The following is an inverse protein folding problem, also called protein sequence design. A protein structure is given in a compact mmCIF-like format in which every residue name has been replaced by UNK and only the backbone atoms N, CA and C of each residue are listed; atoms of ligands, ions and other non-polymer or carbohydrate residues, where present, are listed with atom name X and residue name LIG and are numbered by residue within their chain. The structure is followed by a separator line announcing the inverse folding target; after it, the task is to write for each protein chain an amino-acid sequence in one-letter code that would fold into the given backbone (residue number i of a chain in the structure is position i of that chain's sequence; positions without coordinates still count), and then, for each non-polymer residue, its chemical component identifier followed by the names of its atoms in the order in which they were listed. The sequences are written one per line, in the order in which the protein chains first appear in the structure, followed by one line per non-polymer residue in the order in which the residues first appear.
data_IF_995070119695
#
_entry.id   IF_995070119695
#
_cell.length_a   1.000
_cell.length_b   1.000
_cell.length_c   1.000
_cell.angle_alpha   90.00
_cell.angle_beta   90.00
_cell.angle_gamma   90.00
#
_symmetry.space_group_name_H-M   'P 1'
#
loop_
_entity.id
_entity.type
_entity.pdbx_description
1 polymer ?
#
# COMPACT_ATOMS: atom_id res chain seq x y z
N UNK A 1 -22.21 0.46 -17.92
CA UNK A 1 -23.52 0.76 -17.16
C UNK A 1 -23.69 2.24 -17.16
N UNK A 2 -24.49 2.87 -17.83
CA UNK A 2 -24.55 4.56 -17.45
C UNK A 2 -24.38 5.15 -16.10
N UNK A 3 -25.04 4.46 -15.11
CA UNK A 3 -24.99 4.96 -13.75
C UNK A 3 -23.69 5.00 -13.33
N UNK A 4 -22.38 4.08 -13.56
CA UNK A 4 -21.46 3.83 -13.19
C UNK A 4 -20.43 5.15 -13.66
N UNK A 5 -20.84 5.63 -14.69
CA UNK A 5 -20.26 6.63 -16.34
C UNK A 5 -20.41 8.19 -14.76
N UNK A 6 -21.74 8.03 -15.11
CA UNK A 6 -22.13 9.46 -14.20
C UNK A 6 -21.33 9.83 -12.63
N UNK A 7 -21.53 8.38 -12.11
CA UNK A 7 -21.15 8.31 -10.62
C UNK A 7 -19.42 8.79 -10.39
N UNK A 8 -18.82 8.03 -10.95
CA UNK A 8 -16.99 8.26 -11.84
C UNK A 8 -16.77 9.60 -11.88
N UNK A 9 -17.61 10.05 -12.98
CA UNK A 9 -17.55 11.73 -13.36
C UNK A 9 -17.49 12.77 -12.40
N UNK A 10 -19.03 12.67 -10.90
CA UNK A 10 -19.07 13.20 -10.06
C UNK A 10 -18.06 12.71 -9.12
N UNK A 11 -17.34 11.70 -8.88
CA UNK A 11 -16.20 11.39 -7.73
C UNK A 11 -15.05 12.33 -8.25
N UNK A 12 -14.71 12.15 -9.75
CA UNK A 12 -13.41 12.79 -10.33
C UNK A 12 -13.81 14.08 -10.25
N UNK A 13 -15.01 15.16 -10.08
CA UNK A 13 -15.18 16.32 -10.08
C UNK A 13 -14.95 17.08 -8.79
N UNK A 14 -15.40 15.88 -7.66
CA UNK A 14 -15.62 16.13 -6.12
C UNK A 14 -16.93 17.02 -6.21
N UNK A 15 -18.01 16.61 -6.81
CA UNK A 15 -19.51 17.07 -7.33
C UNK A 15 -20.67 16.37 -5.87
N UNK A 16 -19.93 17.47 -5.12
CA UNK A 16 -20.67 17.12 -3.77
C UNK A 16 -19.91 15.44 -3.06
N UNK A 17 -18.93 15.48 -3.59
CA UNK A 17 -18.12 14.44 -2.78
C UNK A 17 -17.23 14.90 -1.86
N UNK A 18 -16.18 14.41 -1.02
CA UNK A 18 -15.13 14.84 -0.30
C UNK A 18 -14.21 13.27 -0.72
N UNK A 19 -13.04 13.54 -0.94
CA UNK A 19 -11.69 12.60 -1.21
C UNK A 19 -11.74 12.26 -0.46
N UNK A 20 -12.05 11.54 0.67
CA UNK A 20 -12.68 10.10 1.70
C UNK A 20 -13.59 9.41 1.01
N UNK A 21 -14.34 10.18 0.25
CA UNK A 21 -15.54 9.37 0.09
C UNK A 21 -15.47 8.40 -1.60
N UNK A 22 -14.38 9.40 -2.16
CA UNK A 22 -13.88 8.56 -3.64
C UNK A 22 -12.99 7.23 -3.02
N UNK A 23 -12.57 6.99 -2.41
CA UNK A 23 -11.28 5.71 -1.98
C UNK A 23 -12.59 4.80 -1.40
N UNK A 24 -13.49 5.22 -0.57
CA UNK A 24 -15.04 4.33 0.01
C UNK A 24 -15.75 3.90 -1.19
N UNK A 25 -16.18 4.52 -2.19
CA UNK A 25 -16.60 3.76 -3.28
C UNK A 25 -15.78 3.45 -4.70
N UNK A 26 -14.53 3.19 -4.28
CA UNK A 26 -13.66 2.61 -5.13
C UNK A 26 -13.23 1.25 -4.21
N UNK A 27 -13.16 1.40 -3.43
CA UNK A 27 -12.54 -0.16 -2.73
C UNK A 27 -13.48 -1.19 -2.26
N UNK A 28 -14.81 -1.52 -2.67
CA UNK A 28 -15.57 -1.96 -2.27
C UNK A 28 -15.42 -3.11 -3.46
N UNK A 29 -15.19 -4.27 -2.55
CA UNK A 29 -15.67 -6.07 -3.58
C UNK A 29 -17.15 -6.11 -4.15
N UNK A 30 -17.73 -5.19 -5.10
CA UNK A 30 -18.80 -5.56 -5.52
C UNK A 30 -18.96 -5.02 -6.80
N UNK A 31 -19.50 -5.86 -8.03
CA UNK A 31 -19.31 -5.29 -9.65
C UNK A 31 -19.85 -3.69 -9.77
N UNK A 32 -20.70 -3.55 -8.67
CA UNK A 32 -20.98 -1.57 -9.24
C UNK A 32 -19.73 -0.89 -8.82
N UNK A 33 -19.11 -1.18 -8.16
CA UNK A 33 -17.95 -0.65 -7.52
C UNK A 33 -16.49 -0.50 -8.22
N UNK A 34 -16.49 -1.60 -8.64
CA UNK A 34 -15.52 -2.18 -9.69
C UNK A 34 -15.76 -1.28 -10.90
N UNK A 35 -16.74 -1.03 -11.67
CA UNK A 35 -17.37 -0.48 -12.65
C UNK A 35 -17.08 0.75 -12.91
N UNK A 36 -17.40 1.65 -10.77
CA UNK A 36 -16.93 2.70 -11.08
C UNK A 36 -15.49 3.03 -11.15
N UNK A 37 -15.11 2.24 -10.18
CA UNK A 37 -13.49 2.58 -10.52
C UNK A 37 -12.25 2.51 -12.05
N UNK A 38 -13.19 1.37 -12.70
CA UNK A 38 -13.11 1.57 -14.17
C UNK A 38 -13.17 2.99 -14.56
N UNK A 39 -14.38 3.05 -14.35
CA UNK A 39 -14.81 4.39 -14.86
C UNK A 39 -14.22 5.44 -14.62
N UNK A 40 -13.89 5.95 -13.08
CA UNK A 40 -12.95 6.45 -12.47
C UNK A 40 -11.52 6.81 -12.82
N UNK A 41 -11.00 5.76 -13.31
CA UNK A 41 -9.40 5.58 -13.73
C UNK A 41 -9.31 5.70 -15.25
N UNK A 42 -10.47 6.14 -15.82
CA UNK A 42 -10.37 6.49 -17.80
C UNK A 42 -10.25 8.27 -17.37
N UNK A 43 -10.52 9.29 -16.57
CA UNK A 43 -9.86 10.22 -16.17
C UNK A 43 -8.24 10.58 -16.01
N UNK A 44 -7.65 9.60 -15.67
CA UNK A 44 -6.23 9.69 -15.19
C UNK A 44 -5.36 9.39 -16.83
N UNK A 45 -4.68 10.48 -17.41
CA UNK A 45 -4.06 9.74 -18.55
C UNK A 45 -2.73 9.80 -18.27
N UNK A 46 -2.21 8.44 -18.09
CA UNK A 46 -0.67 8.33 -17.41
C UNK A 46 0.36 7.99 -18.91
N UNK A 47 -0.26 8.54 -20.29
CA UNK A 47 0.41 7.76 -21.46
C UNK A 47 2.34 8.73 -21.39
N UNK A 48 3.10 7.90 -21.70
CA UNK A 48 4.58 8.40 -21.36
C UNK A 48 5.10 8.38 -19.85
N UNK A 49 4.14 8.31 -18.73
CA UNK A 49 4.80 8.74 -17.82
C UNK A 49 5.40 7.46 -16.88
N UNK A 50 5.93 7.72 -16.30
CA UNK A 50 6.84 6.90 -15.95
C UNK A 50 6.16 5.95 -14.25
N UNK A 51 5.91 4.58 -13.86
CA UNK A 51 5.21 4.12 -13.08
C UNK A 51 5.39 5.04 -11.76
N UNK A 52 6.06 5.80 -11.46
CA UNK A 52 6.46 6.50 -10.21
C UNK A 52 5.63 7.80 -10.46
N UNK A 53 5.55 8.55 -11.04
CA UNK A 53 4.79 9.20 -11.77
C UNK A 53 2.96 9.73 -11.99
N UNK A 54 2.88 8.37 -12.59
CA UNK A 54 1.20 7.97 -12.95
C UNK A 54 0.71 7.48 -11.24
N UNK A 55 1.69 6.80 -10.66
CA UNK A 55 1.03 7.08 -9.18
C UNK A 55 1.28 7.74 -8.23
N UNK A 56 2.13 9.00 -8.42
CA UNK A 56 2.12 10.56 -7.51
C UNK A 56 0.75 10.73 -8.10
N UNK A 57 0.54 11.29 -9.46
CA UNK A 57 -1.16 11.76 -10.50
C UNK A 57 -2.07 11.05 -9.02
N UNK A 58 -2.00 9.51 -9.75
CA UNK A 58 -3.03 9.16 -9.08
C UNK A 58 -3.15 9.43 -7.38
N UNK A 59 -2.33 9.32 -6.19
CA UNK A 59 -2.19 9.32 -5.30
C UNK A 59 -2.48 10.66 -4.88
N UNK A 60 -2.56 12.04 -5.77
CA UNK A 60 -3.00 13.38 -5.33
C UNK A 60 -4.18 13.81 -5.44
N UNK A 61 -5.06 12.65 -6.13
CA UNK A 61 -6.42 13.24 -6.43
C UNK A 61 -7.26 12.95 -5.22
N UNK A 62 -7.66 11.49 -4.53
CA UNK A 62 -8.07 11.05 -3.46
C UNK A 62 -6.80 10.79 -1.97
N UNK A 63 -7.71 10.67 -0.76
CA UNK A 63 -7.22 10.43 0.12
C UNK A 63 -7.05 8.54 -0.14
N UNK A 64 -6.60 7.98 0.27
CA UNK A 64 -6.37 6.32 -0.32
C UNK A 64 -6.33 5.72 1.47
N UNK A 65 -7.80 6.03 1.83
CA UNK A 65 -7.96 5.40 3.05
C UNK A 65 -8.50 4.37 3.08
N UNK A 66 -8.74 3.57 4.47
CA UNK A 66 -9.41 2.45 4.24
C UNK A 66 -7.84 1.20 5.10
N UNK A 67 -8.61 -0.06 5.30
CA UNK A 67 -7.70 -1.13 5.43
C UNK A 67 -6.92 -1.92 4.16
N UNK A 68 -5.47 -2.22 5.09
CA UNK A 68 -5.14 -3.17 3.74
C UNK A 68 -5.69 -3.17 2.82
N UNK A 69 -6.48 -4.06 2.91
CA UNK A 69 -7.38 -4.81 1.17
C UNK A 69 -8.26 -3.97 0.59
N UNK A 70 -8.47 -2.74 1.70
CA UNK A 70 -9.25 -1.54 0.92
C UNK A 70 -8.24 -1.07 0.09
N UNK A 71 -7.16 -0.62 0.74
CA UNK A 71 -6.77 -0.10 -0.17
C UNK A 71 -5.44 -1.11 -1.72
N UNK A 72 -5.39 -2.16 -1.31
CA UNK A 72 -5.09 -3.26 -2.18
C UNK A 72 -6.00 -3.09 -3.59
N UNK A 73 -7.34 -3.25 -3.61
CA UNK A 73 -8.21 -3.39 -4.17
C UNK A 73 -8.23 -2.06 -4.76
N UNK A 74 -8.31 -0.89 -4.35
CA UNK A 74 -7.56 0.03 -5.37
C UNK A 74 -6.90 0.45 -6.32
N UNK A 75 -5.51 -0.24 -5.83
CA UNK A 75 -4.13 -0.02 -6.29
C UNK A 75 -4.34 -0.99 -7.60
N UNK A 76 -4.98 -2.31 -7.41
CA UNK A 76 -5.48 -3.23 -8.72
C UNK A 76 -5.91 -2.12 -9.78
N UNK A 77 -6.86 -1.59 -9.47
CA UNK A 77 -7.31 -0.39 -10.67
C UNK A 77 -6.60 0.23 -11.33
N UNK A 78 -5.33 1.02 -10.65
CA UNK A 78 -4.18 1.65 -11.28
C UNK A 78 -3.47 1.12 -12.10
N UNK A 79 -3.12 -0.21 -11.30
CA UNK A 79 -2.56 -0.86 -12.13
C UNK A 79 -2.66 -1.01 -13.31
N UNK A 80 -4.31 -1.98 -13.63
CA UNK A 80 -4.45 -1.95 -14.97
C UNK A 80 -4.87 -0.66 -15.76
N UNK A 81 -4.97 0.63 -15.02
CA UNK A 81 -5.03 1.90 -15.86
C UNK A 81 -3.92 2.16 -16.49
N UNK A 82 -3.01 2.03 -15.65
CA UNK A 82 -1.73 2.42 -16.25
C UNK A 82 -1.01 1.21 -17.11
N UNK A 83 -1.33 0.08 -17.38
CA UNK A 83 -0.57 -0.95 -18.67
C UNK A 83 -1.76 -0.01 -19.81
N UNK A 84 -2.97 -0.18 -19.48
CA UNK A 84 -4.31 0.19 -20.46
C UNK A 84 -3.52 1.31 -21.20
N UNK A 85 -2.58 2.33 -20.26
CA UNK A 85 -1.86 3.69 -21.21
C UNK A 85 -0.62 3.54 -22.09
N UNK A 86 -0.07 2.63 -21.27
CA UNK A 86 1.33 2.00 -21.45
C UNK A 86 1.41 0.77 -22.05
N UNK A 87 0.83 0.67 -23.53
CA UNK A 87 0.93 -1.13 -23.65
C UNK A 87 2.23 -1.72 -23.82
N UNK A 88 2.61 -2.25 -23.49
CA UNK A 88 4.21 -3.09 -23.83
C UNK A 88 5.26 -2.51 -22.67
N UNK A 89 4.39 -1.51 -21.69
CA UNK A 89 5.79 -1.46 -21.04
C UNK A 89 6.26 -2.28 -19.93
N UNK A 90 5.18 -3.07 -19.42
CA UNK A 90 5.16 -3.89 -18.79
C UNK A 90 4.77 -5.60 -18.99
N UNK A 91 5.10 -6.54 -18.68
CA UNK A 91 4.60 -8.30 -19.07
C UNK A 91 2.71 -7.88 -18.67
N UNK A 92 2.40 -7.38 -17.68
CA UNK A 92 1.01 -8.25 -17.23
C UNK A 92 0.47 -6.90 -16.28
N UNK A 93 -0.86 -7.04 -15.93
CA UNK A 93 -1.38 -6.05 -15.02
C UNK A 93 -0.64 -6.06 -13.55
N UNK A 94 -0.23 -7.74 -13.09
CA UNK A 94 0.18 -8.51 -12.02
C UNK A 94 1.73 -7.67 -11.72
N UNK A 95 2.39 -7.88 -12.91
CA UNK A 95 3.74 -7.46 -12.72
C UNK A 95 3.50 -5.61 -12.47
N UNK A 96 2.59 -5.02 -12.64
CA UNK A 96 2.43 -3.45 -12.70
C UNK A 96 2.00 -3.28 -10.95
N UNK A 97 1.22 -4.29 -10.39
CA UNK A 97 0.59 -4.01 -9.28
C UNK A 97 1.86 -4.61 -8.14
N UNK A 98 2.67 -5.73 -8.52
CA UNK A 98 3.22 -6.35 -7.78
C UNK A 98 4.63 -4.94 -8.07
N UNK A 99 5.28 -3.76 -8.72
CA UNK A 99 5.71 -2.76 -8.50
C UNK A 99 5.45 -1.67 -7.92
N UNK A 100 4.16 -1.37 -8.06
CA UNK A 100 3.14 -0.31 -7.42
C UNK A 100 3.27 -0.75 -6.06
N UNK A 101 3.26 -1.65 -5.34
CA UNK A 101 3.07 -2.34 -3.89
C UNK A 101 4.54 -2.12 -3.28
N UNK A 102 5.41 -2.50 -4.09
CA UNK A 102 6.77 -2.38 -3.57
C UNK A 102 6.80 -1.01 -3.56
N UNK A 103 7.07 0.16 -4.64
CA UNK A 103 7.05 1.18 -4.41
C UNK A 103 6.61 2.11 -3.32
N UNK A 104 5.19 1.71 -2.78
CA UNK A 104 4.56 1.93 -1.83
C UNK A 104 5.71 1.64 -0.52
N UNK A 105 6.13 0.46 -0.49
CA UNK A 105 6.78 -0.16 0.60
C UNK A 105 8.24 0.71 0.62
N UNK A 106 9.04 1.25 -0.20
CA UNK A 106 9.99 1.76 -0.41
C UNK A 106 9.74 2.69 0.29
N UNK A 107 8.56 3.43 0.00
CA UNK A 107 8.11 5.02 -0.01
C UNK A 107 8.55 4.87 2.17
N UNK A 108 7.87 4.09 2.20
CA UNK A 108 7.46 3.84 4.17
C UNK A 108 9.22 3.50 4.49
N UNK A 109 9.52 2.86 4.09
CA UNK A 109 11.13 2.51 4.27
C UNK A 109 11.67 3.61 4.49
N UNK A 110 12.12 4.10 3.29
CA UNK A 110 12.61 5.43 3.22
C UNK A 110 12.42 7.02 3.71
N UNK A 111 11.22 6.88 3.83
CA UNK A 111 10.60 8.29 4.33
C UNK A 111 10.08 8.15 6.20
N UNK A 112 9.39 6.90 5.67
CA UNK A 112 8.62 6.68 7.63
C UNK A 112 9.11 6.53 8.67
N UNK A 113 8.48 6.81 9.72
CA UNK A 113 9.58 6.91 10.88
C UNK A 113 10.24 5.93 11.14
N UNK A 114 11.12 4.78 10.68
CA UNK A 114 11.60 3.59 10.89
C UNK A 114 13.00 3.97 11.64
N UNK A 115 13.27 4.26 12.77
CA UNK A 115 14.29 4.19 13.55
C UNK A 115 15.89 2.94 13.15
N UNK A 116 15.05 2.18 12.13
CA UNK A 116 16.17 1.42 11.42
C UNK A 116 16.67 1.22 10.57
N UNK A 117 17.99 0.85 9.35
CA UNK A 117 18.48 0.57 8.49
C UNK A 117 17.58 0.85 7.49
N UNK A 118 17.47 1.83 6.50
CA UNK A 118 16.72 2.16 5.33
C UNK A 118 17.59 1.24 3.88
N UNK A 119 16.13 0.63 3.60
CA UNK A 119 16.82 -0.30 2.45
C UNK A 119 17.60 0.52 1.44
N UNK A 120 18.37 -0.21 0.73
CA UNK A 120 19.30 0.28 -0.17
C UNK A 120 18.58 -0.24 -1.71
N UNK A 121 19.51 0.57 -2.61
CA UNK A 121 19.12 0.23 -4.39
C UNK A 121 19.10 -1.32 -4.81
N UNK A 122 20.13 -2.07 -4.14
CA UNK A 122 20.30 -3.27 -4.52
C UNK A 122 19.77 -4.42 -3.83
N UNK A 123 18.96 -4.01 -2.59
CA UNK A 123 18.51 -4.86 -2.02
C UNK A 123 16.76 -4.39 -2.49
N UNK A 124 16.50 -3.59 -2.91
CA UNK A 124 15.28 -3.22 -3.47
C UNK A 124 15.22 -4.04 -4.52
N UNK A 125 16.62 -3.95 -5.65
CA UNK A 125 16.59 -5.16 -6.76
C UNK A 125 16.23 -6.61 -6.19
N UNK A 126 17.14 -6.81 -4.95
CA UNK A 126 17.31 -8.01 -5.34
C UNK A 126 15.87 -8.79 -4.23
N UNK A 127 15.16 -7.65 -3.39
CA UNK A 127 13.94 -8.28 -2.86
C UNK A 127 12.98 -8.53 -4.19
N UNK A 128 13.05 -7.84 -5.30
CA UNK A 128 12.19 -8.19 -6.58
C UNK A 128 12.39 -8.98 -7.58
N UNK A 129 13.39 -9.50 -7.07
CA UNK A 129 13.84 -10.79 -8.23
C UNK A 129 12.89 -11.99 -8.63
N UNK A 130 12.76 -12.54 -9.42
CA UNK A 130 11.84 -13.29 -9.92
C UNK A 130 10.16 -13.16 -9.26
N UNK A 131 9.93 -11.53 -8.65
CA UNK A 131 8.81 -11.39 -9.36
C UNK A 131 7.64 -10.78 -10.30
N UNK A 132 8.38 -10.75 -11.19
CA UNK A 132 7.81 -10.55 -12.38
C UNK A 132 6.89 -11.74 -13.32
N UNK A 133 6.98 -12.44 -12.68
CA UNK A 133 6.10 -13.81 -13.32
C UNK A 133 7.24 -14.79 -13.55
N UNK A 134 8.06 -15.36 -12.42
CA UNK A 134 9.21 -16.09 -12.60
C UNK A 134 10.45 -15.20 -13.08
N UNK A 135 10.38 -13.73 -13.55
CA UNK A 135 11.19 -13.24 -14.47
C UNK A 135 11.53 -12.18 -13.59
N UNK A 136 12.69 -11.53 -13.72
CA UNK A 136 13.31 -10.20 -13.14
C UNK A 136 12.75 -8.68 -13.91
N UNK A 137 12.43 -7.89 -13.19
CA UNK A 137 12.25 -6.31 -13.87
C UNK A 137 13.67 -5.91 -14.39
N UNK A 138 13.57 -5.23 -15.47
CA UNK A 138 14.03 -4.69 -15.84
C UNK A 138 15.47 -3.61 -14.65
N UNK A 139 16.77 -3.96 -14.08
CA UNK A 139 17.70 -3.86 -13.09
C UNK A 139 17.22 -1.93 -13.44
N UNK A 140 17.47 -1.45 -14.60
CA UNK A 140 17.29 0.57 -14.81
C UNK A 140 16.31 0.81 -14.16
N UNK A 141 14.82 0.10 -14.78
CA UNK A 141 13.71 0.87 -14.58
C UNK A 141 13.25 0.67 -13.01
N UNK A 142 14.14 -0.39 -12.36
CA UNK A 142 14.29 -0.66 -10.83
C UNK A 142 15.31 0.46 -9.76
N UNK A 143 16.22 1.09 -10.55
CA UNK A 143 16.86 1.61 -10.19
C UNK A 143 16.31 3.40 -10.78
N UNK A 144 15.73 3.14 -11.03
CA UNK A 144 15.07 4.96 -11.78
C UNK A 144 13.80 5.15 -10.69
N UNK A 145 13.07 3.66 -10.43
CA UNK A 145 12.45 4.09 -9.87
C UNK A 145 12.44 4.17 -8.05
N UNK A 146 13.25 3.25 -7.83
CA UNK A 146 14.49 3.48 -6.53
C UNK A 146 14.66 5.30 -6.23
N UNK A 147 15.57 5.67 -6.95
CA UNK A 147 15.85 7.01 -7.11
C UNK A 147 14.64 8.26 -6.74
N UNK A 148 13.61 7.91 -7.71
CA UNK A 148 12.66 8.89 -7.74
C UNK A 148 12.34 8.74 -6.76
N UNK A 149 11.73 7.92 -6.00
CA UNK A 149 10.97 7.34 -4.16
C UNK A 149 11.96 8.21 -3.57
N UNK A 150 13.48 7.50 -3.10
CA UNK A 150 14.36 8.25 -2.26
C UNK A 150 14.38 9.84 -2.70
N UNK A 151 14.09 10.77 -3.90
CA UNK A 151 14.61 12.08 -3.93
C UNK A 151 13.63 12.65 -3.45
N UNK A 152 11.87 11.91 -4.08
CA UNK A 152 10.68 12.79 -4.05
C UNK A 152 9.45 11.78 -3.17
N UNK A 153 9.27 12.23 -2.15
CA UNK A 153 8.60 11.21 -1.20
C UNK A 153 7.28 11.04 -1.93
N UNK A 154 6.86 10.06 -1.94
CA UNK A 154 4.88 9.77 -2.07
C UNK A 154 4.34 11.07 -1.13
N UNK A 155 3.40 11.87 -1.95
CA UNK A 155 2.65 13.15 -1.22
C UNK A 155 0.84 12.26 -1.25
N UNK A 156 -0.16 12.28 -0.37
CA UNK A 156 -1.11 11.86 -0.31
C UNK A 156 -2.03 12.65 -0.16
N UNK A 157 -3.15 12.98 -0.56
CA UNK A 157 -3.95 13.73 -0.53
C UNK A 157 -5.28 13.76 0.93
N UNK A 158 -4.47 14.74 1.45
CA UNK A 158 -5.90 14.80 2.89
C UNK A 158 -6.65 15.32 2.43
N UNK A 159 -7.72 14.93 3.39
CA UNK A 159 -9.42 15.75 2.92
C UNK A 159 -8.96 17.12 3.91
N UNK A 160 -8.75 18.15 3.39
CA UNK A 160 -8.94 19.81 4.15
C UNK A 160 -10.15 19.89 5.46
N UNK A 161 -9.22 19.31 6.50
CA UNK A 161 -9.85 19.47 7.87
C UNK A 161 -10.61 21.86 7.60
N UNK A 162 -11.63 21.13 8.08
CA UNK A 162 -11.76 22.65 8.08
C UNK A 162 -10.77 23.62 9.44
N UNK A 163 -10.42 24.97 8.85
CA UNK A 163 -9.68 25.93 9.77
C UNK A 163 -10.07 25.92 10.78
N UNK A 164 -10.89 25.40 12.00
CA UNK A 164 -11.43 25.48 13.14
C UNK A 164 -10.90 24.48 14.22
N UNK A 165 -9.70 25.04 15.07
CA UNK A 165 -9.22 24.90 16.42
C UNK A 165 -7.74 23.98 16.46
N UNK A 166 -7.01 24.60 16.92
CA UNK A 166 -5.50 24.41 17.46
C UNK A 166 -5.49 22.90 18.17
N UNK A 167 -5.56 21.97 17.36
CA UNK A 167 -4.52 20.76 18.21
C UNK A 167 -3.81 20.35 17.28
N UNK A 168 -2.28 20.30 17.96
CA UNK A 168 -1.07 20.36 17.72
C UNK A 168 -0.75 19.07 16.76
N UNK A 169 -0.46 19.38 15.10
CA UNK A 169 0.30 18.61 14.56
C UNK A 169 1.08 17.54 14.85
N UNK A 170 -0.11 16.34 14.84
CA UNK A 170 0.53 14.71 15.02
C UNK A 170 -0.38 13.88 14.92
N UNK A 171 -0.34 13.73 13.42
CA UNK A 171 -1.17 12.39 12.34
C UNK A 171 -0.09 11.62 12.40
N UNK A 172 -0.20 10.35 13.20
CA UNK A 172 1.24 9.65 13.52
C UNK A 172 1.47 9.08 12.40
N UNK A 173 2.12 9.07 11.54
CA UNK A 173 2.52 7.66 10.50
C UNK A 173 1.82 6.21 10.56
N UNK A 174 0.96 6.31 11.01
CA UNK A 174 1.28 4.91 11.95
C UNK A 174 -0.39 4.25 10.93
N UNK A 175 -1.00 4.91 10.06
CA UNK A 175 -2.07 4.37 9.51
C UNK A 175 -1.16 3.99 8.09
N UNK A 176 0.40 4.54 7.74
CA UNK A 176 0.85 4.05 6.32
C UNK A 176 1.39 2.98 6.39
N UNK A 177 0.64 2.00 6.14
CA UNK A 177 0.70 0.55 5.49
C UNK A 177 1.79 -0.02 6.46
N UNK A 178 0.97 -0.26 7.61
CA UNK A 178 1.65 -1.18 8.20
C UNK A 178 1.32 -2.76 7.66
N UNK A 179 2.39 -3.27 6.44
CA UNK A 179 2.35 -4.81 6.05
C UNK A 179 2.86 -6.11 6.19
N UNK A 180 3.69 -5.04 7.43
CA UNK A 180 4.37 -6.45 8.10
C UNK A 180 4.74 -6.32 9.94
N UNK A 181 3.29 -6.13 10.54
CA UNK A 181 2.85 -5.81 11.95
C UNK A 181 2.24 -7.67 12.42
N UNK A 182 3.28 -8.53 12.47
CA UNK A 182 2.78 -9.46 13.84
C UNK A 182 2.12 -8.89 14.77
N UNK A 183 0.87 -9.11 15.16
CA UNK A 183 -0.26 -8.29 16.13
C UNK A 183 0.32 -9.44 17.49
N UNK A 184 1.52 -10.23 16.97
CA UNK A 184 1.27 -11.64 18.25
C UNK A 184 2.90 -11.10 19.37
N UNK A 185 3.85 -10.09 18.17
CA UNK A 185 5.11 -9.64 18.90
C UNK A 185 5.03 -8.25 19.79
N UNK A 186 4.04 -8.02 19.82
CA UNK A 186 3.74 -7.05 21.08
C UNK A 186 4.11 -6.95 22.06
N UNK A 187 4.99 -6.84 23.00
CA UNK A 187 4.60 -7.57 24.50
C UNK A 187 3.93 -6.33 25.13
N UNK A 188 3.01 -6.88 25.82
CA UNK A 188 1.23 -6.32 26.16
C UNK A 188 2.34 -5.04 27.24
N UNK A 189 1.62 -3.43 27.35
CA UNK A 189 2.12 -2.91 28.42
C UNK A 189 1.58 -3.72 29.85
N UNK A 190 2.56 -4.03 30.40
CA UNK A 190 1.99 -4.70 31.66
C UNK A 190 0.98 -3.87 33.06
N UNK A 191 0.56 -2.49 32.35
CA UNK A 191 -0.09 -1.67 33.42
C UNK A 191 -1.29 -2.24 32.39
N UNK A 192 -2.01 -2.40 31.53
CA UNK A 192 -2.93 -2.87 31.14
C UNK A 192 -3.49 -4.16 31.05
N UNK A 193 -2.41 -5.34 31.30
CA UNK A 193 -2.63 -6.61 30.90
C UNK A 193 -3.60 -7.43 32.27
N UNK A 194 -5.15 -7.84 30.99
CA UNK A 194 -5.98 -8.57 32.05
C UNK A 194 -5.29 -9.83 32.44
N UNK A 195 -5.20 -10.19 33.52
CA UNK A 195 -4.63 -11.74 34.26
C UNK A 195 -5.97 -12.36 33.96
N UNK A 196 -6.15 -13.46 32.86
CA UNK A 196 -7.30 -14.34 32.75
C UNK A 196 -7.00 -15.56 33.91
N UNK A 197 -5.90 -15.76 34.02
CA UNK A 197 -5.67 -17.17 34.36
C UNK A 197 -4.32 -17.19 35.47
N UNK A 198 -4.27 -17.51 36.43
CA UNK A 198 -3.13 -17.29 37.62
C UNK A 198 -2.69 -19.31 37.79
N UNK A 199 -1.61 -19.63 37.34
CA UNK A 199 -0.59 -21.14 37.31
C UNK A 199 0.41 -20.71 36.95
N UNK A 200 0.92 -22.09 37.38
CA UNK A 200 1.84 -22.64 36.51
C UNK A 200 2.11 -22.93 35.30
N UNK A 201 3.05 -22.66 34.61
CA UNK A 201 3.19 -23.08 33.23
C UNK A 201 4.39 -24.09 32.98
N UNK A 202 3.80 -25.14 33.32
CA UNK A 202 4.55 -26.41 33.06
C UNK A 202 4.98 -26.60 31.32
N UNK A 203 6.52 -26.37 30.97
CA UNK A 203 7.17 -26.94 29.71
C UNK A 203 6.70 -28.25 29.17
N UNK A 204 6.08 -28.30 28.23
CA UNK A 204 5.70 -29.90 28.02
C UNK A 204 7.38 -30.05 27.60
N UNK A 205 8.24 -31.17 28.27
CA UNK A 205 9.20 -31.93 27.48
C UNK A 205 8.45 -32.88 26.40
N UNK A 206 9.10 -32.93 25.75
CA UNK A 206 9.18 -33.76 24.24
C UNK A 206 10.01 -34.99 24.62
N UNK A 207 10.08 -35.84 25.39
CA UNK A 207 10.86 -36.75 25.28
C UNK A 207 11.06 -37.77 23.71
N UNK A 208 12.33 -37.55 23.18
CA UNK A 208 12.74 -38.32 21.58
C UNK A 208 13.17 -40.18 22.69
N UNK A 209 12.98 -40.70 21.89
CA UNK A 209 13.06 -42.10 22.02
C UNK A 209 14.12 -42.80 22.09
N UNK A 210 15.07 -42.17 22.03
CA UNK A 210 16.52 -42.58 22.59
C UNK A 210 17.03 -41.57 23.38
N UNK A 211 16.92 -42.39 24.34
CA UNK A 211 18.16 -41.65 26.11
C UNK A 211 19.05 -41.52 26.00
N UNK A 212 19.76 -40.22 25.45
CA UNK A 212 20.98 -39.72 25.69
C UNK A 212 21.37 -38.56 26.31
N UNK A 213 21.06 -37.97 27.44
CA UNK A 213 21.55 -36.81 28.08
C UNK A 213 22.55 -35.92 27.58
N UNK A 214 22.84 -35.17 27.32
CA UNK A 214 24.45 -34.15 27.90
C UNK A 214 23.98 -32.95 28.36
N UNK A 215 24.45 -32.47 29.63
CA UNK A 215 24.22 -31.34 30.42
C UNK A 215 24.40 -30.20 29.55
#
# INVERSE_FOLDING_TARGET
MPSAIRLAKRLYSLDGFKKSDVSRHLSKNNDFSRAVAEEYLKYFDFEKDTLDIALRKFLKQFSLTGETQERERVLVHFSKRYLDCNPGSFNSQDAVHTLTCAIMLLNTDLHGQNIGRKMTCNEFIENLAGLNECENFPREVLKQLYHAIKNYPLEWALDEENEDGNVQSQMRNNDVINLGGNPFLDVPISANAIEYKKGYVMRKCCYEANAKRNI
#
